data_IF_618742570751
#
_entry.id   IF_618742570751
#
_cell.length_a   1.000
_cell.length_b   1.000
_cell.length_c   1.000
_cell.angle_alpha   90.00
_cell.angle_beta   90.00
_cell.angle_gamma   90.00
#
_symmetry.space_group_name_H-M   'P 1'
#
loop_
_entity.id
_entity.type
_entity.pdbx_description
1 polymer ?
#
# COMPACT_ATOMS: atom_id res chain seq x y z
N UNK A 1 10.47 12.28 -23.21
CA UNK A 1 11.04 10.59 -21.45
C UNK A 1 9.95 10.23 -21.76
N UNK A 2 10.92 8.33 -21.64
CA UNK A 2 10.22 7.78 -21.34
C UNK A 2 9.89 7.57 -20.21
N UNK A 3 8.56 8.01 -19.84
CA UNK A 3 7.77 7.27 -18.81
C UNK A 3 7.84 5.95 -18.34
N UNK A 4 8.51 5.39 -17.13
CA UNK A 4 8.46 3.95 -16.70
C UNK A 4 7.23 3.86 -16.25
N UNK A 5 5.80 3.05 -17.13
CA UNK A 5 4.56 3.12 -16.40
C UNK A 5 4.73 2.31 -14.82
N UNK A 6 5.85 1.48 -14.69
CA UNK A 6 6.33 0.72 -13.24
C UNK A 6 6.49 1.72 -12.52
N UNK A 7 6.86 3.40 -12.05
CA UNK A 7 7.70 3.94 -11.12
C UNK A 7 6.34 4.04 -10.28
N UNK A 8 5.03 4.73 -10.95
CA UNK A 8 4.08 5.61 -10.28
C UNK A 8 3.39 4.27 -9.09
N UNK A 9 3.38 2.80 -9.59
CA UNK A 9 2.54 2.32 -8.88
C UNK A 9 3.48 1.71 -7.69
N UNK A 10 4.65 1.87 -7.76
CA UNK A 10 5.57 1.52 -6.48
C UNK A 10 5.76 2.86 -5.57
N UNK A 11 5.72 4.00 -5.96
CA UNK A 11 5.76 5.12 -5.05
C UNK A 11 4.19 5.15 -4.45
N UNK A 12 3.22 5.42 -5.44
CA UNK A 12 2.11 5.46 -4.50
C UNK A 12 1.90 4.50 -3.33
N UNK A 13 2.26 3.35 -3.56
CA UNK A 13 2.02 1.93 -2.72
C UNK A 13 2.92 2.04 -1.64
N UNK A 14 4.36 2.30 -1.60
CA UNK A 14 4.85 2.73 -0.96
C UNK A 14 4.13 3.39 0.67
N UNK A 15 3.94 4.48 0.53
CA UNK A 15 3.25 5.41 1.82
C UNK A 15 1.81 4.66 2.49
N UNK A 16 1.24 4.00 1.31
CA UNK A 16 -0.13 3.71 1.44
C UNK A 16 0.10 2.56 2.36
N UNK A 17 1.23 1.89 2.54
CA UNK A 17 1.56 0.34 3.31
C UNK A 17 2.19 0.87 4.30
N UNK A 18 2.96 1.95 4.63
CA UNK A 18 3.39 2.87 5.87
C UNK A 18 2.69 3.11 6.44
N UNK A 19 1.54 3.71 6.10
CA UNK A 19 0.39 4.69 6.87
C UNK A 19 -0.08 3.46 7.53
N UNK A 20 -0.78 2.77 6.67
CA UNK A 20 -1.38 0.99 6.49
C UNK A 20 -1.23 0.54 7.76
N UNK A 21 0.27 0.23 7.98
CA UNK A 21 1.26 -0.23 8.95
C UNK A 21 1.32 0.44 10.34
N UNK A 22 1.28 1.67 10.57
CA UNK A 22 1.70 2.50 11.51
C UNK A 22 -0.02 2.44 12.31
N UNK A 23 -1.17 2.91 11.16
CA UNK A 23 -2.79 2.69 11.74
C UNK A 23 -3.25 1.52 12.61
N UNK A 24 -1.94 -0.04 11.95
CA UNK A 24 -2.57 -1.15 12.04
C UNK A 24 -1.60 -1.54 13.82
N UNK A 25 -0.86 -1.05 13.98
CA UNK A 25 -0.02 -0.93 14.79
C UNK A 25 -0.82 -0.19 16.12
N UNK A 26 -1.49 0.88 16.01
CA UNK A 26 -2.23 1.51 16.85
C UNK A 26 -3.82 1.16 17.07
N UNK A 27 -4.14 0.35 15.95
CA UNK A 27 -5.29 -0.09 16.02
C UNK A 27 -5.46 -1.50 17.12
N UNK A 28 -3.94 -2.17 17.23
CA UNK A 28 -3.58 -3.33 17.87
C UNK A 28 -3.69 -3.10 19.40
N UNK A 29 -3.07 -1.91 19.39
CA UNK A 29 -3.07 -0.88 20.80
C UNK A 29 -4.27 -0.85 21.72
N UNK A 30 -5.42 -1.14 21.13
CA UNK A 30 -6.86 -0.89 21.64
C UNK A 30 -7.14 0.39 21.19
N UNK A 31 -7.35 1.08 20.15
CA UNK A 31 -8.15 2.01 19.41
C UNK A 31 -8.19 1.56 17.97
N UNK A 32 -9.42 0.46 17.87
CA UNK A 32 -10.11 0.23 17.03
C UNK A 32 -10.53 1.14 15.53
N UNK A 33 -11.00 2.69 15.93
CA UNK A 33 -11.26 3.21 14.94
C UNK A 33 -9.76 3.31 14.24
N UNK A 34 -8.27 3.17 14.57
CA UNK A 34 -7.07 3.59 13.94
C UNK A 34 -6.48 1.71 12.88
N UNK A 35 -7.83 0.89 13.36
CA UNK A 35 -7.58 -0.21 13.10
C UNK A 35 -8.77 -0.26 11.88
N UNK A 36 -9.88 -0.05 11.60
CA UNK A 36 -10.65 0.31 10.30
C UNK A 36 -9.71 1.38 9.09
N UNK A 37 -9.33 2.11 9.46
CA UNK A 37 -8.38 3.12 8.78
C UNK A 37 -7.24 2.70 7.93
N UNK A 38 -6.49 1.38 9.23
CA UNK A 38 -5.67 1.20 8.54
C UNK A 38 -5.80 0.04 7.35
N UNK A 39 -7.16 -0.74 7.02
CA UNK A 39 -7.39 -1.29 6.02
C UNK A 39 -7.75 -0.51 4.74
N UNK A 40 -8.03 0.88 5.41
CA UNK A 40 -8.83 1.48 3.84
C UNK A 40 -7.08 2.06 3.30
N UNK A 41 -6.17 2.22 3.68
CA UNK A 41 -4.84 2.39 3.29
C UNK A 41 -4.14 0.99 2.82
N UNK A 42 -4.26 -0.02 3.71
CA UNK A 42 -3.49 -1.04 3.59
C UNK A 42 -4.22 -2.25 2.23
N UNK A 43 -4.90 -1.83 2.21
CA UNK A 43 -5.80 -2.44 0.68
C UNK A 43 -5.64 -2.16 -0.41
N UNK A 44 -5.63 -1.14 -0.42
CA UNK A 44 -4.95 -0.02 -1.93
C UNK A 44 -3.54 -0.14 -2.23
N UNK A 45 -2.85 -0.57 -0.69
CA UNK A 45 -1.49 -0.28 -0.86
C UNK A 45 -1.03 -1.72 -1.65
N UNK A 46 -1.84 -2.57 -0.68
CA UNK A 46 -1.34 -4.17 -1.07
C UNK A 46 -1.89 -4.48 -2.56
N UNK A 47 -2.85 -4.21 -3.08
CA UNK A 47 -3.51 -3.90 -4.53
C UNK A 47 -2.74 -3.20 -5.53
N UNK A 48 -1.63 -2.19 -5.49
CA UNK A 48 -1.10 -1.63 -5.67
C UNK A 48 0.29 -2.30 -6.11
N UNK A 49 0.76 -2.54 -5.19
CA UNK A 49 1.90 -3.90 -5.03
C UNK A 49 2.13 -5.00 -5.86
N UNK A 50 1.01 -5.83 -5.79
CA UNK A 50 0.54 -7.00 -6.50
C UNK A 50 0.63 -6.90 -7.87
N UNK A 51 -0.17 -5.31 -8.83
CA UNK A 51 -0.33 -5.26 -9.78
C UNK A 51 0.83 -4.71 -10.37
N UNK A 52 1.94 -3.88 -9.45
CA UNK A 52 3.66 -3.93 -10.13
C UNK A 52 4.21 -4.89 -10.16
N UNK A 53 3.95 -6.19 -9.03
CA UNK A 53 4.24 -7.66 -8.62
C UNK A 53 4.04 -8.52 -10.15
N UNK A 54 3.23 -8.30 -10.06
CA UNK A 54 2.21 -8.84 -11.67
C UNK A 54 2.97 -8.09 -13.04
N UNK A 55 3.14 -7.55 -13.29
CA UNK A 55 3.83 -6.43 -14.07
C UNK A 55 5.44 -6.95 -14.42
N UNK A 56 6.08 -7.06 -13.04
CA UNK A 56 7.42 -6.91 -13.15
C UNK A 56 8.10 -8.67 -13.62
N UNK A 57 6.99 -9.92 -13.66
CA UNK A 57 7.00 -10.99 -14.14
C UNK A 57 6.63 -11.19 -15.60
N UNK A 58 5.74 -10.15 -16.07
CA UNK A 58 5.64 -10.62 -17.78
C UNK A 58 6.46 -10.10 -18.64
N UNK A 59 7.62 -9.24 -17.95
CA UNK A 59 8.55 -9.25 -19.04
C UNK A 59 9.85 -9.94 -18.84
#
# INVERSE_FOLDING_TARGET
MRQDTRKPFYMAASPLLILGASFAAVGASGQSTFGYLAVGFLLPGLVLLLVAFKQRGKR
#
